data_IF_130797766251
#
_entry.id   IF_130797766251
#
_cell.length_a   1.000
_cell.length_b   1.000
_cell.length_c   1.000
_cell.angle_alpha   90.00
_cell.angle_beta   90.00
_cell.angle_gamma   90.00
#
_symmetry.space_group_name_H-M   'P 1'
#
loop_
_entity.id
_entity.type
_entity.pdbx_description
1 polymer ?
#
# COMPACT_ATOMS: atom_id res chain seq x y z
N UNK A 1 26.08 3.54 -10.30
CA UNK A 1 25.16 2.34 -10.76
C UNK A 1 23.66 2.55 -9.28
N UNK A 2 22.53 3.10 -10.17
CA UNK A 2 21.79 3.59 -9.11
C UNK A 2 20.81 2.45 -8.72
N UNK A 3 20.88 1.95 -7.84
CA UNK A 3 19.89 0.74 -7.48
C UNK A 3 18.43 1.14 -7.31
N UNK A 4 18.00 0.49 -8.28
CA UNK A 4 16.14 0.24 -8.95
C UNK A 4 15.88 -0.12 -7.43
N UNK A 5 16.05 1.54 -6.38
CA UNK A 5 14.93 1.54 -5.41
C UNK A 5 13.50 0.53 -5.92
N UNK A 6 13.21 -0.43 -5.07
CA UNK A 6 12.00 -1.14 -5.21
C UNK A 6 10.93 -0.29 -4.80
N UNK A 7 9.81 0.46 -5.78
CA UNK A 7 9.25 1.73 -5.19
C UNK A 7 8.14 1.28 -5.08
N UNK A 8 7.26 1.50 -3.95
CA UNK A 8 5.94 0.68 -2.87
C UNK A 8 4.84 1.85 -2.96
N UNK A 9 3.89 1.02 -3.59
CA UNK A 9 2.28 2.03 -3.72
C UNK A 9 1.35 1.10 -2.42
N UNK A 10 0.63 1.95 -1.93
CA UNK A 10 -1.00 1.75 -1.81
C UNK A 10 -1.54 2.43 -2.27
N UNK A 11 -2.68 1.23 -2.35
CA UNK A 11 -4.04 1.23 -3.13
C UNK A 11 -5.30 0.97 -2.45
N UNK A 12 -5.91 1.95 -2.26
CA UNK A 12 -7.21 2.11 -1.58
C UNK A 12 -8.35 3.00 -1.83
N UNK A 13 -9.11 2.34 -3.09
CA UNK A 13 -10.30 2.94 -3.66
C UNK A 13 -11.78 1.94 -3.17
N UNK A 14 -12.35 3.26 -3.53
CA UNK A 14 -14.02 2.44 -2.67
C UNK A 14 -14.42 2.19 -4.57
N UNK A 15 -14.59 2.98 -5.51
CA UNK A 15 -14.86 2.52 -6.76
C UNK A 15 -13.79 1.80 -7.76
N UNK A 16 -14.06 0.84 -8.72
CA UNK A 16 -12.96 -0.19 -8.85
C UNK A 16 -12.70 0.05 -9.82
N UNK A 17 -13.32 0.91 -10.53
CA UNK A 17 -13.08 1.27 -11.95
C UNK A 17 -11.94 2.03 -12.52
N UNK A 18 -10.87 1.32 -13.44
CA UNK A 18 -9.72 2.12 -13.55
C UNK A 18 -8.33 0.86 -12.75
N UNK A 19 -8.72 0.63 -11.47
CA UNK A 19 -7.54 0.40 -10.27
C UNK A 19 -7.15 -1.08 -11.28
N UNK A 20 -7.37 -1.98 -11.78
CA UNK A 20 -6.98 -3.00 -12.69
C UNK A 20 -5.67 -2.87 -13.71
N UNK A 21 -6.36 -1.44 -14.86
CA UNK A 21 -5.06 -1.07 -15.46
C UNK A 21 -3.81 -0.23 -14.81
N UNK A 22 -4.39 0.50 -14.14
CA UNK A 22 -3.61 1.29 -13.31
C UNK A 22 -2.23 0.81 -12.29
N UNK A 23 -2.70 -0.19 -11.61
CA UNK A 23 -2.25 -1.32 -11.08
C UNK A 23 -1.51 -1.72 -11.73
N UNK A 24 -1.58 -2.92 -12.73
CA UNK A 24 -1.26 -3.67 -13.97
C UNK A 24 0.21 -2.61 -14.53
N UNK A 25 0.06 -1.41 -15.04
CA UNK A 25 0.82 -0.16 -15.31
C UNK A 25 2.23 -0.39 -14.46
N UNK A 26 1.61 -0.29 -12.98
CA UNK A 26 2.29 -0.16 -11.77
C UNK A 26 3.57 -1.35 -11.82
N UNK A 27 2.68 -2.30 -11.85
CA UNK A 27 3.52 -4.14 -11.75
C UNK A 27 4.34 -3.82 -13.03
N UNK A 28 4.07 -3.36 -14.09
CA UNK A 28 4.74 -3.47 -15.45
C UNK A 28 6.43 -2.62 -15.09
N UNK A 29 5.83 -1.62 -14.41
CA UNK A 29 7.46 -0.86 -13.75
C UNK A 29 7.85 -1.31 -12.59
N UNK A 30 7.57 -2.41 -12.35
CA UNK A 30 8.13 -3.43 -11.18
C UNK A 30 7.85 -2.87 -9.62
N UNK A 31 6.89 -1.78 -9.67
CA UNK A 31 6.40 -1.85 -7.89
C UNK A 31 5.94 -3.11 -7.20
N UNK A 32 6.34 -2.78 -5.94
CA UNK A 32 5.37 -3.36 -5.54
C UNK A 32 3.94 -2.56 -4.88
N UNK A 33 2.82 -2.98 -4.83
CA UNK A 33 1.29 -3.09 -4.57
C UNK A 33 1.46 -3.58 -2.78
N UNK A 34 0.54 -2.70 -2.40
CA UNK A 34 0.31 -2.52 -1.44
C UNK A 34 -1.53 -2.36 -1.14
N UNK A 35 -2.31 -3.13 -0.59
CA UNK A 35 -3.91 -3.18 -0.77
C UNK A 35 -4.40 -4.26 0.23
N UNK A 36 -5.65 -3.10 0.83
CA UNK A 36 -6.28 -4.01 1.89
C UNK A 36 -7.83 -4.26 1.36
N UNK A 37 -8.96 -4.93 1.75
CA UNK A 37 -10.45 -5.04 1.90
C UNK A 37 -10.87 -5.57 0.21
N UNK A 38 -11.91 -4.66 -0.38
CA UNK A 38 -12.42 -4.72 -1.69
C UNK A 38 -11.33 -4.61 -2.64
N UNK A 39 -10.39 -3.84 -2.82
CA UNK A 39 -9.42 -3.34 -3.60
C UNK A 39 -8.28 -4.23 -3.43
N UNK A 40 -7.58 -4.98 -2.40
CA UNK A 40 -7.23 -6.09 -2.85
C UNK A 40 -7.66 -7.30 -3.79
N UNK A 41 -9.06 -7.40 -3.00
CA UNK A 41 -10.06 -8.70 -3.54
C UNK A 41 -9.80 -8.32 -5.47
N UNK A 42 -10.54 -7.38 -5.75
CA UNK A 42 -10.29 -7.20 -7.27
C UNK A 42 -9.01 -7.21 -8.00
N UNK A 43 -7.95 -6.64 -7.12
CA UNK A 43 -6.55 -7.02 -7.79
C UNK A 43 -5.85 -8.34 -7.99
N UNK A 44 -6.66 -9.17 -6.91
CA UNK A 44 -6.02 -10.48 -6.67
C UNK A 44 -6.77 -11.48 -7.91
N UNK A 45 -8.13 -11.03 -8.21
CA UNK A 45 -9.01 -12.08 -8.91
C UNK A 45 -8.64 -11.76 -10.60
N UNK A 46 -7.88 -10.15 -10.68
CA UNK A 46 -7.20 -10.22 -12.00
C UNK A 46 -5.80 -10.52 -11.82
N UNK A 47 -5.55 -11.14 -11.19
CA UNK A 47 -3.89 -11.91 -11.08
C UNK A 47 -3.01 -10.99 -11.07
N UNK A 48 -3.09 -9.91 -10.31
CA UNK A 48 -2.02 -8.80 -10.10
C UNK A 48 -1.98 -8.93 -8.56
N UNK A 49 -0.11 -9.19 -8.14
CA UNK A 49 0.13 -9.49 -6.62
C UNK A 49 0.32 -7.98 -5.91
N UNK A 50 -0.91 -8.64 -4.65
CA UNK A 50 -0.66 -7.28 -3.59
C UNK A 50 -0.34 -7.69 -2.50
N UNK A 51 0.98 -6.94 -1.51
CA UNK A 51 0.88 -7.44 -0.16
C UNK A 51 -0.76 -6.89 0.78
N UNK A 52 -0.78 -7.69 1.12
CA UNK A 52 -2.10 -7.03 2.18
C UNK A 52 -1.19 -6.22 3.12
N UNK A 53 -2.24 -5.25 3.49
CA UNK A 53 -1.23 -4.25 4.58
C UNK A 53 -1.80 -4.68 5.94
N UNK A 54 -2.53 -5.34 6.13
CA UNK A 54 -3.06 -5.94 7.38
C UNK A 54 -1.84 -7.01 7.59
N UNK A 55 -0.70 -7.40 6.84
CA UNK A 55 0.90 -8.19 7.12
C UNK A 55 1.63 -7.24 7.76
N UNK A 56 1.57 -5.67 7.39
CA UNK A 56 2.19 -4.80 8.14
C UNK A 56 2.22 -4.97 9.57
N UNK A 57 0.97 -4.56 10.07
CA UNK A 57 0.78 -4.43 11.59
C UNK A 57 0.75 -5.61 12.10
N UNK A 58 0.79 -6.73 11.88
CA UNK A 58 0.40 -8.19 12.33
C UNK A 58 -0.61 -8.03 13.45
N UNK A 59 -1.61 -6.85 13.39
CA UNK A 59 -2.53 -6.97 14.17
C UNK A 59 -4.06 -6.92 13.26
N UNK A 60 -5.06 -7.84 14.02
CA UNK A 60 -6.58 -7.81 13.28
C UNK A 60 -6.94 -6.83 12.94
N UNK A 61 -7.81 -6.65 11.70
CA UNK A 61 -8.67 -5.57 11.44
C UNK A 61 -9.60 -5.74 12.52
N UNK A 62 -9.97 -4.14 12.97
CA UNK A 62 -11.13 -4.03 14.04
C UNK A 62 -11.97 -2.99 13.56
N UNK A 63 -13.35 -3.44 14.39
CA UNK A 63 -14.69 -2.06 14.18
C UNK A 63 -14.98 -2.55 12.29
N UNK A 64 -15.60 -3.83 12.00
CA UNK A 64 -15.87 -4.09 10.75
C UNK A 64 -15.26 -3.70 9.20
N UNK A 65 -13.49 -3.66 9.23
CA UNK A 65 -12.35 -3.24 8.39
C UNK A 65 -12.53 -1.85 8.72
N UNK A 66 -12.93 -1.35 9.60
CA UNK A 66 -12.47 0.64 9.44
C UNK A 66 -11.02 0.79 9.53
N UNK A 67 -10.60 -0.04 10.53
CA UNK A 67 -9.40 0.49 10.89
C UNK A 67 -8.74 -0.54 10.67
N UNK A 68 -7.48 -0.24 9.90
CA UNK A 68 -6.74 -1.32 9.39
C UNK A 68 -5.35 -1.12 9.24
N UNK A 69 -5.18 0.38 8.74
CA UNK A 69 -4.28 1.17 8.02
C UNK A 69 -3.68 2.14 9.18
N UNK A 70 -4.19 2.64 10.29
CA UNK A 70 -4.13 3.47 11.39
C UNK A 70 -3.19 2.56 12.42
N UNK A 71 -1.64 2.55 11.51
CA UNK A 71 -0.87 1.61 12.56
C UNK A 71 0.38 2.36 11.87
N UNK A 72 1.52 2.23 12.94
CA UNK A 72 2.81 2.92 12.99
C UNK A 72 3.88 2.46 11.38
N UNK A 73 3.63 1.51 10.94
CA UNK A 73 4.22 0.78 9.87
C UNK A 73 3.41 1.00 8.63
N UNK A 74 2.66 2.18 8.46
CA UNK A 74 1.95 2.49 7.53
C UNK A 74 2.28 3.87 7.37
N UNK A 75 1.94 4.49 8.45
CA UNK A 75 2.10 5.83 8.76
C UNK A 75 3.58 6.59 8.93
N UNK A 76 4.11 5.84 9.48
CA UNK A 76 6.30 6.22 9.31
C UNK A 76 5.96 6.14 8.10
N UNK A 77 6.13 5.43 7.19
CA UNK A 77 6.36 5.23 5.52
C UNK A 77 5.66 6.19 4.77
N UNK A 78 5.28 6.59 5.35
CA UNK A 78 4.22 8.15 4.97
C UNK A 78 4.29 9.37 4.89
N UNK A 79 5.00 9.52 6.54
CA UNK A 79 5.34 10.93 7.21
C UNK A 79 6.24 10.88 7.15
N UNK A 80 7.22 10.25 7.48
CA UNK A 80 8.81 10.05 7.69
C UNK A 80 9.53 11.03 6.37
N UNK A 81 10.16 11.80 6.36
CA UNK A 81 11.02 13.06 6.17
C UNK A 81 12.34 11.59 5.37
N UNK A 82 12.85 12.06 4.64
CA UNK A 82 14.22 11.54 3.64
C UNK A 82 15.51 11.53 4.90
N UNK A 83 15.81 12.28 5.71
CA UNK A 83 16.44 12.10 6.97
C UNK A 83 16.19 11.11 7.89
N UNK A 84 14.47 11.12 7.86
CA UNK A 84 14.10 9.80 8.83
C UNK A 84 14.35 8.25 8.12
N UNK A 85 14.58 8.02 6.95
CA UNK A 85 14.53 6.83 5.89
C UNK A 85 15.03 6.19 6.95
N UNK A 86 16.54 6.09 7.64
CA UNK A 86 17.35 5.00 8.29
C UNK A 86 16.69 4.29 9.25
N UNK A 87 15.91 5.59 10.08
CA UNK A 87 14.94 5.09 11.35
C UNK A 87 13.75 3.80 10.73
N UNK A 88 13.49 4.31 9.88
CA UNK A 88 12.20 3.75 8.96
C UNK A 88 12.99 2.29 8.75
N UNK A 89 13.82 1.85 7.60
CA UNK A 89 14.80 1.11 7.69
C UNK A 89 14.97 -0.05 8.86
N UNK A 90 15.26 0.52 9.89
CA UNK A 90 15.87 -0.11 11.21
C UNK A 90 14.46 -0.62 12.02
N UNK A 91 13.48 0.07 11.95
CA UNK A 91 12.16 -0.86 11.78
C UNK A 91 11.62 -1.67 10.97
N UNK A 92 12.27 -1.65 9.85
CA UNK A 92 11.40 -2.56 8.80
C UNK A 92 10.34 -1.91 8.12
N UNK A 93 10.00 -0.64 8.49
CA UNK A 93 8.72 -0.04 8.01
C UNK A 93 8.98 0.53 6.44
N UNK A 94 8.17 -0.21 5.42
CA UNK A 94 8.51 0.18 4.11
C UNK A 94 8.18 2.02 3.70
N UNK A 95 9.06 2.32 2.96
CA UNK A 95 9.10 3.50 2.42
C UNK A 95 7.95 4.02 1.30
N UNK A 96 6.45 4.39 1.11
CA UNK A 96 6.03 4.51 0.42
C UNK A 96 5.71 6.01 -0.45
N UNK A 97 6.06 5.67 -1.88
CA UNK A 97 6.31 6.87 -2.96
C UNK A 97 4.67 7.35 -3.64
N UNK A 98 3.73 6.27 -3.76
CA UNK A 98 2.82 6.59 -3.93
C UNK A 98 1.34 6.07 -2.87
N UNK A 99 0.12 7.49 -2.57
CA UNK A 99 -0.55 6.50 -2.21
C UNK A 99 -2.32 6.96 -3.07
N UNK A 100 -2.70 6.18 -3.49
CA UNK A 100 -3.65 6.18 -3.93
C UNK A 100 -5.02 6.11 -3.39
N UNK A 101 -5.30 6.71 -2.81
CA UNK A 101 -6.70 6.49 -2.18
C UNK A 101 -8.26 7.47 -2.54
N UNK A 102 -9.29 6.44 -2.77
CA UNK A 102 -10.33 7.14 -2.93
C UNK A 102 -11.34 6.88 -2.27
N UNK A 103 -12.25 8.03 -1.00
CA UNK A 103 -13.15 8.19 -0.60
C UNK A 103 -14.02 7.29 -0.92
N UNK A 104 -15.32 6.82 0.09
CA UNK A 104 -16.75 6.74 -0.39
C UNK A 104 -17.43 8.17 -0.48
N UNK A 105 -18.29 8.50 -1.26
CA UNK A 105 -18.69 10.30 -1.51
C UNK A 105 -20.07 9.88 -0.54
N UNK A 106 -20.13 10.78 0.66
CA UNK A 106 -21.09 10.88 1.32
C UNK A 106 -22.00 11.66 0.51
#
# INVERSE_FOLDING_TARGET
MTSTENKNAILSVYSKRGIVRFASALKKLGWTLYSSGGTAKVLREAKISVIDVSKLSGLPPILGHRVVTLVPQIHGGLLATEEQREELEKLGYPWFDLVCIRPVAL
#
